data_IF_233411499806
#
_entry.id   IF_233411499806
#
_cell.length_a   1.000
_cell.length_b   1.000
_cell.length_c   1.000
_cell.angle_alpha   90.00
_cell.angle_beta   90.00
_cell.angle_gamma   90.00
#
_symmetry.space_group_name_H-M   'P 1'
#
loop_
_entity.id
_entity.type
_entity.pdbx_description
1 polymer ?
#
# COMPACT_ATOMS: atom_id res chain seq x y z
N UNK A 1 -29.34 0.38 -2.59
CA UNK A 1 -29.07 0.41 -0.86
C UNK A 1 -28.38 1.72 -0.40
N UNK A 2 -27.65 1.67 -1.10
CA UNK A 2 -26.98 3.30 -0.43
C UNK A 2 -27.99 4.34 -1.47
N UNK A 3 -28.43 4.28 -2.35
CA UNK A 3 -28.96 5.56 -2.86
C UNK A 3 -30.65 5.63 -2.56
N UNK A 4 -30.99 4.99 -0.93
CA UNK A 4 -31.81 5.84 0.23
C UNK A 4 -31.34 6.32 0.96
N UNK A 5 -30.33 6.37 1.37
CA UNK A 5 -30.17 7.87 2.62
C UNK A 5 -30.15 8.65 1.63
N UNK A 6 -31.07 9.14 2.17
CA UNK A 6 -31.55 11.03 1.79
C UNK A 6 -30.02 11.66 2.42
N UNK A 7 -29.50 11.37 3.44
CA UNK A 7 -28.74 11.85 4.41
C UNK A 7 -27.90 10.90 5.45
N UNK A 8 -26.53 10.70 4.58
CA UNK A 8 -25.46 10.00 5.56
C UNK A 8 -25.13 10.38 6.94
N UNK A 9 -25.18 9.42 7.85
CA UNK A 9 -24.89 10.01 9.00
C UNK A 9 -23.23 9.72 9.16
N UNK A 10 -22.57 10.65 10.29
CA UNK A 10 -21.20 11.03 10.28
C UNK A 10 -20.58 10.00 10.23
N UNK A 11 -20.92 9.04 11.27
CA UNK A 11 -20.12 7.55 11.21
C UNK A 11 -20.22 7.01 10.02
N UNK A 12 -21.42 6.47 9.33
CA UNK A 12 -21.11 5.91 8.13
C UNK A 12 -20.37 6.97 6.79
N UNK A 13 -20.05 8.36 7.09
CA UNK A 13 -19.26 9.18 5.93
C UNK A 13 -17.81 8.57 6.11
N UNK A 14 -17.12 9.11 7.61
CA UNK A 14 -15.85 8.41 7.99
C UNK A 14 -15.88 7.36 7.93
N UNK A 15 -16.91 6.04 8.30
CA UNK A 15 -16.66 5.12 7.66
C UNK A 15 -16.24 4.79 6.04
N UNK A 16 -16.77 5.14 5.27
CA UNK A 16 -16.68 5.28 3.71
C UNK A 16 -15.32 6.29 3.32
N UNK A 17 -14.99 7.13 3.47
CA UNK A 17 -13.86 8.07 3.66
C UNK A 17 -12.60 6.68 4.11
N UNK A 18 -12.34 5.60 5.25
CA UNK A 18 -11.42 5.35 5.43
C UNK A 18 -11.67 3.56 4.40
N UNK A 19 -12.99 3.45 3.65
CA UNK A 19 -12.97 2.62 2.46
C UNK A 19 -11.81 1.90 1.93
N UNK A 20 -10.88 3.26 1.35
CA UNK A 20 -9.70 3.27 -0.17
C UNK A 20 -8.39 2.87 0.17
N UNK A 21 -8.66 3.58 2.04
CA UNK A 21 -7.43 3.19 2.75
C UNK A 21 -7.53 1.78 3.25
N UNK A 22 -8.34 1.15 3.52
CA UNK A 22 -8.66 -0.40 3.82
C UNK A 22 -7.91 -0.93 2.79
N UNK A 23 -8.88 -0.73 1.51
CA UNK A 23 -8.36 -1.78 0.32
C UNK A 23 -7.13 -1.60 0.00
N UNK A 24 -6.61 -0.38 0.58
CA UNK A 24 -5.24 -0.44 -0.63
C UNK A 24 -4.23 -0.84 1.01
N UNK A 25 -4.60 -1.54 2.00
CA UNK A 25 -3.54 -2.00 2.89
C UNK A 25 -3.74 -3.75 2.92
N UNK A 26 -5.27 -3.96 2.49
CA UNK A 26 -5.37 -5.55 2.05
C UNK A 26 -4.67 -5.88 1.01
N UNK A 27 -3.97 -5.35 -0.08
CA UNK A 27 -3.33 -5.27 -0.79
C UNK A 27 -1.87 -5.49 -0.68
N UNK A 28 -1.40 -4.89 -0.05
CA UNK A 28 -0.15 -4.50 1.06
C UNK A 28 0.40 -5.56 2.07
N UNK A 29 -0.61 -5.37 3.13
CA UNK A 29 -0.45 -6.80 4.45
C UNK A 29 0.25 -7.69 3.94
N UNK A 30 -1.14 -8.92 3.16
CA UNK A 30 -0.07 -10.38 2.83
C UNK A 30 1.54 -10.37 2.51
N UNK A 31 1.52 -8.77 1.54
CA UNK A 31 2.97 -8.82 1.28
C UNK A 31 4.19 -8.43 2.46
N UNK A 32 3.52 -7.96 3.49
CA UNK A 32 4.33 -7.14 4.73
C UNK A 32 4.56 -8.87 5.84
N UNK A 33 3.32 -9.70 5.65
CA UNK A 33 3.39 -11.05 6.56
C UNK A 33 3.76 -11.99 6.16
N UNK A 34 3.44 -12.21 4.81
CA UNK A 34 3.64 -13.89 4.07
C UNK A 34 4.89 -13.59 3.24
N UNK A 35 5.50 -12.47 2.54
CA UNK A 35 5.97 -12.11 1.79
C UNK A 35 7.72 -12.63 2.11
N UNK A 36 8.91 -12.75 1.26
CA UNK A 36 10.41 -12.88 2.04
C UNK A 36 11.06 -11.79 2.25
N UNK A 37 12.02 -11.62 2.36
CA UNK A 37 12.75 -10.83 2.86
C UNK A 37 12.85 -9.63 1.27
N UNK A 38 12.69 -10.13 0.23
CA UNK A 38 12.73 -9.67 -1.07
C UNK A 38 11.58 -8.39 -0.84
N UNK A 39 10.52 -8.72 -0.85
CA UNK A 39 8.86 -8.36 -0.47
C UNK A 39 9.38 -7.14 0.36
N UNK A 40 9.83 -7.62 1.56
CA UNK A 40 9.53 -6.28 3.10
C UNK A 40 10.48 -5.18 2.64
N UNK A 41 11.88 -5.73 2.07
CA UNK A 41 12.96 -4.54 1.91
C UNK A 41 12.44 -3.89 0.80
N UNK A 42 11.80 -4.30 -0.05
CA UNK A 42 11.05 -3.56 -1.31
C UNK A 42 9.94 -2.21 -0.52
N UNK A 43 9.27 -2.49 0.11
CA UNK A 43 8.21 -1.97 0.34
C UNK A 43 8.92 -0.98 1.61
N UNK A 44 9.77 -1.13 2.42
CA UNK A 44 10.26 -0.72 3.09
C UNK A 44 11.52 0.68 2.53
N UNK A 45 11.83 0.48 1.64
CA UNK A 45 12.24 1.24 0.95
C UNK A 45 11.41 2.45 0.05
N UNK A 46 10.42 1.69 -1.29
CA UNK A 46 9.06 2.54 -1.36
C UNK A 46 9.25 3.11 -0.33
N UNK A 47 8.36 3.06 0.80
CA UNK A 47 8.05 3.47 2.08
C UNK A 47 9.06 4.79 2.22
N UNK A 48 9.94 4.63 2.88
CA UNK A 48 11.01 5.66 2.77
C UNK A 48 11.12 6.82 1.87
N UNK A 49 11.27 6.11 0.62
CA UNK A 49 11.26 7.03 -0.55
C UNK A 49 10.51 7.80 -1.01
N UNK A 50 8.80 7.63 -0.68
CA UNK A 50 7.66 8.34 -1.01
C UNK A 50 7.28 9.32 0.13
N UNK A 51 8.12 9.25 1.30
CA UNK A 51 7.82 10.37 2.74
C UNK A 51 8.97 11.58 1.65
N UNK A 52 9.68 11.56 0.88
CA UNK A 52 10.69 12.67 0.60
C UNK A 52 10.44 13.29 -1.12
N UNK A 53 10.34 12.17 -1.88
CA UNK A 53 10.21 12.07 -3.45
C UNK A 53 9.46 12.10 -4.56
N UNK A 54 8.04 11.35 -3.29
CA UNK A 54 7.09 11.42 -4.48
C UNK A 54 7.00 10.12 -4.98
N UNK A 55 5.37 10.18 -5.45
CA UNK A 55 5.01 8.47 -5.75
C UNK A 55 5.90 7.65 -7.11
N UNK A 56 6.45 8.34 -8.15
CA UNK A 56 7.14 7.73 -9.34
C UNK A 56 8.79 6.83 -8.61
N UNK A 57 9.05 8.11 -8.23
CA UNK A 57 10.79 7.52 -7.45
C UNK A 57 10.14 6.36 -6.40
N UNK A 58 9.49 6.27 -5.56
CA UNK A 58 9.13 5.55 -4.46
C UNK A 58 8.86 3.95 -5.15
N UNK A 59 8.11 3.94 -6.35
CA UNK A 59 7.93 2.98 -6.90
C UNK A 59 9.36 2.52 -7.89
N UNK A 60 9.80 3.11 -8.55
CA UNK A 60 11.24 3.01 -9.10
C UNK A 60 11.82 2.40 -8.07
N UNK A 61 12.44 2.45 -6.78
CA UNK A 61 12.96 2.64 -5.98
C UNK A 61 12.49 0.86 -5.62
N UNK A 62 11.66 0.84 -5.25
CA UNK A 62 10.97 -0.34 -4.13
C UNK A 62 11.00 -1.62 -5.71
N UNK A 63 10.85 -1.47 -6.94
CA UNK A 63 10.66 -2.35 -8.03
C UNK A 63 12.66 -2.73 -8.42
N UNK A 64 12.95 -1.95 -8.29
CA UNK A 64 14.55 -1.99 -8.15
C UNK A 64 14.86 -2.60 -7.28
N UNK A 65 14.61 -2.77 -6.17
CA UNK A 65 15.08 -3.35 -4.65
C UNK A 65 14.72 -4.90 -4.99
N UNK A 66 13.50 -5.22 -4.71
CA UNK A 66 12.67 -6.55 -5.52
C UNK A 66 13.50 -6.84 -6.72
N UNK A 67 13.16 -6.63 -7.32
CA UNK A 67 14.18 -6.82 -8.88
C UNK A 67 15.69 -7.45 -8.48
N UNK A 68 16.62 -6.71 -7.76
CA UNK A 68 17.74 -7.25 -7.47
C UNK A 68 17.94 -7.69 -6.50
N UNK A 69 16.92 -8.22 -5.15
CA UNK A 69 17.04 -8.77 -4.35
C UNK A 69 16.79 -10.39 -5.05
N UNK A 70 15.73 -10.33 -5.54
CA UNK A 70 15.19 -11.43 -6.20
C UNK A 70 16.17 -12.03 -7.66
N UNK A 71 16.65 -11.41 -8.08
CA UNK A 71 17.95 -11.91 -8.78
C UNK A 71 19.04 -12.30 -8.41
N UNK A 72 19.69 -12.30 -7.13
CA UNK A 72 20.35 -12.99 -6.04
C UNK A 72 19.63 -13.79 -5.50
N UNK A 73 18.70 -14.57 -5.54
CA UNK A 73 18.27 -16.09 -5.49
C UNK A 73 17.55 -15.37 -3.82
N UNK A 74 17.33 -14.63 -3.16
CA UNK A 74 17.25 -13.62 -1.65
C UNK A 74 15.31 -13.89 -1.95
#
# INVERSE_FOLDING_TARGET
VLSQFRRIHPRVEAALNAVPAAVLITLVAPSLLTGGVPEISALVVAALVSLRSGLMPAFIAGAVVLLVMRSLGL
#
